data_IF_945038417323
#
_entry.id   IF_945038417323
#
_cell.length_a   1.000
_cell.length_b   1.000
_cell.length_c   1.000
_cell.angle_alpha   90.00
_cell.angle_beta   90.00
_cell.angle_gamma   90.00
#
_symmetry.space_group_name_H-M   'P 1'
#
loop_
_entity.id
_entity.type
_entity.pdbx_description
1 polymer ?
#
# COMPACT_ATOMS: atom_id res chain seq x y z
N UNK A 1 11.72 -12.41 6.42
CA UNK A 1 10.28 -13.09 6.20
C UNK A 1 10.00 -12.38 4.71
N UNK A 2 11.15 -12.39 3.73
CA UNK A 2 10.99 -11.64 2.55
C UNK A 2 12.21 -12.19 1.73
N UNK A 3 12.74 -13.57 1.06
CA UNK A 3 13.85 -13.70 0.35
C UNK A 3 13.43 -14.70 -0.27
N UNK A 4 12.93 -13.94 -1.89
CA UNK A 4 12.84 -14.15 -3.08
C UNK A 4 11.99 -15.57 -3.48
N UNK A 5 12.08 -16.91 -2.79
CA UNK A 5 11.34 -17.87 -2.72
C UNK A 5 10.02 -17.96 -1.88
N UNK A 6 8.78 -18.00 -2.52
CA UNK A 6 7.76 -18.31 -1.19
C UNK A 6 7.95 -19.14 -0.62
N UNK A 7 8.06 -18.57 0.93
CA UNK A 7 9.32 -18.96 1.79
C UNK A 7 8.83 -20.43 2.44
N UNK A 8 7.58 -21.42 2.27
CA UNK A 8 7.20 -21.92 3.09
C UNK A 8 6.70 -22.90 2.31
N UNK A 9 6.75 -23.16 0.68
CA UNK A 9 7.07 -24.83 -0.25
C UNK A 9 5.43 -25.04 -0.84
N UNK A 10 4.90 -23.53 -0.45
CA UNK A 10 3.09 -23.53 -1.72
C UNK A 10 3.19 -21.96 -1.74
N UNK A 11 2.08 -22.04 -3.02
CA UNK A 11 1.72 -20.94 -3.22
C UNK A 11 0.28 -20.56 -3.17
N UNK A 12 -0.15 -19.60 -2.91
CA UNK A 12 -1.92 -19.41 -2.80
C UNK A 12 -2.37 -18.49 -3.84
N UNK A 13 -3.48 -19.53 -4.10
CA UNK A 13 -4.66 -19.06 -5.20
C UNK A 13 -5.46 -18.69 -5.07
N UNK A 14 -6.50 -19.16 -3.60
CA UNK A 14 -7.85 -18.54 -3.50
C UNK A 14 -7.76 -18.34 -1.89
N UNK A 15 -8.28 -17.27 -1.38
CA UNK A 15 -9.03 -17.41 0.10
C UNK A 15 -10.80 -17.42 -0.05
N UNK A 16 -11.17 -18.26 0.69
CA UNK A 16 -12.65 -17.92 0.90
C UNK A 16 -12.50 -17.90 2.24
N UNK A 17 -13.28 -16.83 2.63
CA UNK A 17 -13.08 -16.11 4.16
C UNK A 17 -14.75 -15.89 4.95
N UNK A 18 -15.01 -16.72 5.82
CA UNK A 18 -16.40 -16.84 6.63
C UNK A 18 -16.19 -15.95 7.72
N UNK A 19 -16.56 -14.91 7.84
CA UNK A 19 -16.21 -14.03 8.99
C UNK A 19 -17.53 -13.75 9.78
N UNK A 20 -17.77 -13.69 11.11
CA UNK A 20 -18.78 -13.06 12.07
C UNK A 20 -18.18 -12.13 12.55
N UNK A 21 -18.67 -10.89 12.30
CA UNK A 21 -18.51 -9.83 13.21
C UNK A 21 -19.93 -8.84 13.67
N UNK A 22 -19.54 -8.41 14.81
CA UNK A 22 -20.32 -7.58 15.65
C UNK A 22 -19.49 -6.43 16.34
N UNK A 23 -19.68 -5.32 15.41
CA UNK A 23 -18.98 -4.41 15.70
C UNK A 23 -19.00 -3.55 17.31
N UNK A 24 -20.15 -4.31 18.22
CA UNK A 24 -20.72 -4.04 19.83
C UNK A 24 -19.80 -4.83 20.53
N UNK A 25 -19.20 -6.10 20.19
CA UNK A 25 -18.19 -6.93 20.65
C UNK A 25 -16.53 -6.92 20.06
N UNK A 26 -15.95 -6.83 21.10
CA UNK A 26 -14.53 -7.05 20.22
C UNK A 26 -14.32 -8.52 20.23
N UNK A 27 -14.34 -9.11 19.35
CA UNK A 27 -13.91 -10.61 19.42
C UNK A 27 -14.34 -10.78 17.36
N UNK A 28 -13.78 -11.67 17.02
CA UNK A 28 -14.16 -12.24 15.77
C UNK A 28 -14.08 -14.27 15.85
N UNK A 29 -14.73 -14.36 15.23
CA UNK A 29 -15.13 -15.85 14.56
C UNK A 29 -15.37 -16.37 13.40
N UNK A 30 -15.13 -17.20 12.80
CA UNK A 30 -14.91 -17.33 11.33
C UNK A 30 -14.47 -18.77 11.22
N UNK A 31 -14.27 -18.69 9.86
CA UNK A 31 -13.30 -19.65 8.90
C UNK A 31 -12.63 -19.28 7.38
N UNK A 32 -11.25 -19.85 7.70
CA UNK A 32 -10.70 -19.43 5.98
C UNK A 32 -9.95 -20.66 5.45
N UNK A 33 -10.77 -20.77 4.44
CA UNK A 33 -10.09 -21.78 2.79
C UNK A 33 -9.26 -21.00 2.66
N UNK A 34 -7.96 -21.91 2.54
CA UNK A 34 -6.50 -21.82 1.99
C UNK A 34 -6.53 -22.76 0.98
N UNK A 35 -6.92 -21.93 -0.73
CA UNK A 35 -6.64 -23.00 -1.90
C UNK A 35 -5.12 -22.85 -2.29
N UNK A 36 -4.36 -23.46 -2.40
CA UNK A 36 -2.92 -23.61 -2.82
C UNK A 36 -2.28 -24.66 -3.42
N UNK A 37 -0.99 -24.93 -3.85
CA UNK A 37 -0.08 -25.28 -5.00
C UNK A 37 1.61 -25.86 -3.98
N UNK A 38 1.41 -27.24 -3.49
CA UNK A 38 2.62 -27.32 -2.99
C UNK A 38 3.63 -27.09 -3.98
N UNK A 39 4.68 -26.39 -3.97
CA UNK A 39 5.98 -25.67 -4.95
C UNK A 39 6.86 -26.66 -4.32
N UNK A 40 7.14 -27.38 -3.50
CA UNK A 40 8.24 -28.37 -2.77
C UNK A 40 7.45 -29.77 -2.50
N UNK A 41 8.15 -30.91 -2.03
CA UNK A 41 7.55 -31.30 -0.81
C UNK A 41 6.69 -31.24 0.15
N UNK A 42 5.26 -31.45 0.64
CA UNK A 42 5.20 -30.33 1.82
C UNK A 42 4.64 -31.66 3.00
N UNK A 43 5.10 -31.24 4.01
CA UNK A 43 4.60 -32.21 5.25
C UNK A 43 3.93 -31.51 6.01
N UNK A 44 3.50 -30.44 5.85
CA UNK A 44 2.63 -29.25 6.65
C UNK A 44 2.22 -28.08 5.94
N UNK A 45 1.57 -27.56 6.03
CA UNK A 45 0.92 -26.41 5.92
C UNK A 45 1.12 -25.91 7.02
N UNK A 46 2.09 -23.96 6.75
CA UNK A 46 2.22 -23.55 7.93
C UNK A 46 1.96 -22.42 8.02
N UNK A 47 0.97 -21.65 8.99
CA UNK A 47 0.18 -20.23 8.48
C UNK A 47 0.79 -18.98 9.87
N UNK A 48 0.29 -18.08 9.47
CA UNK A 48 0.89 -17.49 11.03
C UNK A 48 -0.69 -16.83 11.48
N UNK A 49 -0.27 -16.77 12.98
CA UNK A 49 -1.61 -16.67 13.22
C UNK A 49 -1.57 -16.62 15.31
N UNK A 50 -1.49 -14.91 15.41
CA UNK A 50 -1.72 -15.35 16.89
C UNK A 50 -2.01 -16.28 17.68
N UNK A 51 -1.43 -16.45 18.97
CA UNK A 51 -1.69 -16.95 20.13
C UNK A 51 -2.80 -16.58 20.98
N UNK A 52 -3.45 -15.25 20.71
CA UNK A 52 -4.39 -14.47 21.10
C UNK A 52 -5.96 -15.16 20.73
N UNK A 53 -5.84 -15.90 19.22
CA UNK A 53 -7.33 -16.09 18.46
C UNK A 53 -7.12 -17.93 19.04
N UNK A 54 -7.44 -18.28 19.49
CA UNK A 54 -8.49 -19.91 19.25
C UNK A 54 -8.33 -20.88 18.20
N UNK A 55 -8.27 -21.77 17.86
CA UNK A 55 -8.37 -22.67 16.82
C UNK A 55 -8.89 -23.43 17.10
N UNK A 56 -10.34 -23.81 16.91
CA UNK A 56 -11.42 -24.86 17.10
C UNK A 56 -10.96 -26.05 16.09
N UNK A 57 -10.85 -25.84 14.96
CA UNK A 57 -10.28 -27.17 13.97
C UNK A 57 -10.13 -26.70 12.76
N UNK A 58 -9.27 -27.75 12.31
CA UNK A 58 -8.83 -27.49 10.80
C UNK A 58 -9.36 -28.93 9.32
N UNK A 59 -9.90 -28.42 9.04
CA UNK A 59 -10.28 -29.39 7.82
C UNK A 59 -9.38 -29.53 6.90
N UNK A 60 -8.65 -30.45 6.19
CA UNK A 60 -7.96 -30.97 5.23
C UNK A 60 -8.94 -31.79 4.39
N UNK A 61 -9.57 -31.29 3.35
CA UNK A 61 -10.26 -31.91 2.62
C UNK A 61 -11.83 -32.31 2.84
N UNK A 62 -12.51 -30.99 3.90
CA UNK A 62 -13.21 -31.76 4.56
C UNK A 62 -13.20 -32.45 5.55
N UNK A 63 -12.46 -32.97 6.24
CA UNK A 63 -11.87 -33.70 7.14
C UNK A 63 -10.79 -33.17 8.32
N UNK A 64 -11.73 -33.74 9.73
CA UNK A 64 -10.63 -32.97 10.60
C UNK A 64 -9.62 -33.42 10.87
N UNK A 65 -8.56 -32.27 10.65
CA UNK A 65 -7.01 -33.11 10.95
C UNK A 65 -6.51 -32.89 12.34
N UNK A 66 -5.45 -33.48 12.62
CA UNK A 66 -4.36 -32.77 13.98
C UNK A 66 -3.72 -31.36 13.65
N UNK A 67 -3.24 -30.38 14.49
CA UNK A 67 -2.90 -28.85 14.69
C UNK A 67 -2.04 -28.64 15.47
N UNK A 68 -0.72 -27.94 15.58
CA UNK A 68 -0.18 -27.27 17.17
C UNK A 68 -0.34 -25.74 16.55
N UNK A 69 -0.82 -25.07 17.58
CA UNK A 69 -0.78 -23.67 17.44
C UNK A 69 0.07 -23.52 18.57
N UNK A 70 1.28 -22.87 18.16
CA UNK A 70 2.17 -22.48 19.02
C UNK A 70 3.28 -21.14 19.03
N UNK A 71 3.15 -19.89 19.85
CA UNK A 71 3.29 -19.34 19.29
C UNK A 71 2.38 -17.93 18.52
N UNK A 72 3.23 -17.50 17.47
CA UNK A 72 2.29 -16.69 16.12
C UNK A 72 2.07 -17.98 15.15
N UNK A 73 2.32 -19.42 15.14
CA UNK A 73 2.58 -19.97 14.19
C UNK A 73 1.53 -21.17 14.16
N UNK A 74 0.48 -21.45 13.08
CA UNK A 74 -0.34 -22.59 13.02
C UNK A 74 0.23 -23.30 12.47
N UNK A 75 0.51 -24.94 13.08
CA UNK A 75 0.87 -25.64 11.77
C UNK A 75 0.54 -27.35 11.51
N UNK A 76 0.29 -27.24 10.33
CA UNK A 76 -0.89 -28.24 10.54
C UNK A 76 -0.28 -29.28 9.20
N UNK A 77 -0.40 -30.35 9.86
CA UNK A 77 0.53 -31.55 9.60
C UNK A 77 -0.11 -32.49 8.54
N UNK A 78 0.44 -32.60 7.50
CA UNK A 78 -0.52 -33.95 6.38
C UNK A 78 -0.51 -34.92 7.02
N UNK A 79 -1.10 -35.73 6.79
CA UNK A 79 -1.29 -37.44 6.84
C UNK A 79 -0.48 -38.08 5.98
N UNK A 80 0.05 -37.67 4.66
CA UNK A 80 1.33 -37.86 4.29
C UNK A 80 1.42 -36.86 3.54
N UNK A 81 3.11 -36.82 3.08
CA UNK A 81 3.46 -34.98 2.71
C UNK A 81 2.53 -35.34 0.95
N UNK A 82 2.59 -33.46 0.39
CA UNK A 82 2.16 -33.67 -0.24
C UNK A 82 3.32 -33.59 -1.54
N UNK A 83 3.09 -33.73 -2.16
CA UNK A 83 3.90 -33.67 -3.61
C UNK A 83 4.35 -32.22 -4.82
N UNK A 84 5.25 -32.08 -5.08
CA UNK A 84 5.11 -30.70 -6.01
C UNK A 84 3.95 -30.82 -6.65
N UNK A 85 3.85 -29.58 -6.68
CA UNK A 85 2.69 -29.79 -8.38
C UNK A 85 1.25 -29.80 -7.72
N UNK A 86 0.98 -30.75 -6.06
CA UNK A 86 0.10 -31.01 -6.01
C UNK A 86 -1.11 -29.48 -5.62
N UNK A 87 -2.29 -29.17 -6.30
CA UNK A 87 -3.46 -29.16 -5.78
C UNK A 87 -3.82 -29.07 -4.23
N UNK A 88 -4.21 -28.51 -3.36
CA UNK A 88 -4.81 -29.11 -2.07
C UNK A 88 -5.14 -27.79 -1.61
N UNK A 89 -6.63 -27.95 -0.41
CA UNK A 89 -6.98 -26.96 0.06
C UNK A 89 -7.34 -27.43 1.63
N UNK A 90 -6.88 -26.52 2.66
CA UNK A 90 -7.03 -26.49 4.53
C UNK A 90 -7.97 -25.24 4.41
N UNK A 91 -9.13 -25.68 5.42
CA UNK A 91 -10.01 -24.71 6.44
C UNK A 91 -9.40 -24.58 7.82
N UNK A 92 -9.14 -23.31 8.43
CA UNK A 92 -9.00 -23.32 9.50
C UNK A 92 -10.49 -22.69 10.26
N UNK A 93 -10.77 -23.28 11.07
CA UNK A 93 -12.18 -22.46 12.19
C UNK A 93 -11.45 -22.07 13.01
N UNK A 94 -11.65 -20.56 13.43
CA UNK A 94 -11.00 -19.89 14.87
C UNK A 94 -11.70 -19.26 15.22
N UNK A 95 -11.86 -18.24 16.64
CA UNK A 95 -12.10 -17.34 16.73
C UNK A 95 -11.54 -16.48 18.14
N UNK A 96 -11.64 -15.77 18.63
CA UNK A 96 -11.12 -14.65 20.08
C UNK A 96 -11.34 -13.39 19.98
N UNK A 97 -10.46 -12.83 20.83
CA UNK A 97 -10.04 -11.04 20.35
C UNK A 97 -8.76 -11.12 19.82
N UNK A 98 -9.22 -10.40 18.20
CA UNK A 98 -7.37 -10.22 17.69
C UNK A 98 -6.54 -8.99 18.73
N UNK A 99 -5.30 -9.71 18.67
CA UNK A 99 -4.56 -8.32 19.14
C UNK A 99 -4.51 -7.39 17.74
N UNK A 100 -3.81 -6.48 18.61
CA UNK A 100 -3.37 -5.20 17.82
C UNK A 100 -2.01 -4.42 17.73
N UNK A 101 -1.62 -5.40 17.13
CA UNK A 101 -0.10 -4.94 16.70
C UNK A 101 0.34 -3.98 15.80
N UNK A 102 1.52 -3.46 15.77
CA UNK A 102 2.04 -2.71 14.27
C UNK A 102 1.18 -1.81 14.77
N UNK A 103 0.65 -1.11 13.37
CA UNK A 103 0.41 0.11 13.15
C UNK A 103 -1.03 0.30 13.48
N UNK A 104 -1.81 -0.72 14.09
CA UNK A 104 -3.21 -1.38 14.61
C UNK A 104 -3.51 -1.78 13.80
N UNK A 105 -3.57 -3.35 13.90
CA UNK A 105 -3.83 -3.93 12.97
C UNK A 105 -5.45 -4.48 12.86
N UNK A 106 -6.24 -4.37 14.11
CA UNK A 106 -7.66 -4.43 14.84
C UNK A 106 -8.19 -3.03 15.53
N UNK A 107 -9.03 -2.61 14.84
CA UNK A 107 -10.27 -1.59 15.64
C UNK A 107 -11.04 -1.82 16.24
N UNK A 108 -11.42 -1.24 17.38
CA UNK A 108 -12.56 -1.76 17.97
C UNK A 108 -13.10 -0.65 18.90
N UNK A 109 -13.38 0.34 18.21
CA UNK A 109 -13.32 1.97 18.62
C UNK A 109 -15.14 2.08 18.55
N UNK A 110 -15.43 3.74 18.39
CA UNK A 110 -16.81 4.31 18.21
C UNK A 110 -16.74 5.43 17.40
N UNK A 111 -17.84 5.60 17.01
CA UNK A 111 -17.32 7.06 15.98
C UNK A 111 -19.64 7.04 16.75
N UNK A 112 -19.12 8.71 17.08
CA UNK A 112 -20.61 9.62 17.62
C UNK A 112 -21.53 8.05 18.83
N UNK A 113 -20.32 7.67 19.65
CA UNK A 113 -20.89 6.67 20.54
C UNK A 113 -21.41 5.20 19.55
N UNK A 114 -21.39 5.17 18.69
CA UNK A 114 -21.20 3.68 17.76
C UNK A 114 -20.20 3.16 17.35
N UNK A 115 -20.59 1.87 17.87
CA UNK A 115 -19.65 0.64 18.03
C UNK A 115 -18.69 0.72 16.48
N UNK A 116 -17.57 0.44 16.12
CA UNK A 116 -16.86 0.11 15.16
C UNK A 116 -15.54 -1.08 15.06
N UNK A 117 -15.96 -2.08 13.75
CA UNK A 117 -14.64 -2.40 14.20
C UNK A 117 -14.37 -2.38 12.70
N UNK A 118 -12.39 -2.44 12.54
CA UNK A 118 -11.83 -1.84 11.44
C UNK A 118 -10.73 -2.95 11.16
N UNK A 119 -9.81 -3.34 10.35
CA UNK A 119 -8.84 -3.62 10.10
C UNK A 119 -7.62 -3.16 9.32
N UNK A 120 -6.17 -3.37 9.71
CA UNK A 120 -5.19 -2.79 9.43
C UNK A 120 -3.71 -3.83 9.06
N UNK A 121 -3.65 -4.10 8.26
CA UNK A 121 -2.91 -5.50 8.09
C UNK A 121 -1.39 -5.40 7.55
N UNK A 122 -1.08 -3.64 7.47
CA UNK A 122 0.20 -3.52 6.98
C UNK A 122 1.02 -3.32 8.57
N UNK A 123 2.60 -3.38 8.42
CA UNK A 123 3.29 -4.70 7.48
C UNK A 123 2.88 -6.25 8.06
N UNK A 124 2.76 -6.57 9.02
CA UNK A 124 2.79 -7.88 10.25
C UNK A 124 1.52 -8.39 10.43
N UNK A 125 0.34 -7.37 10.66
CA UNK A 125 -0.60 -7.42 11.24
C UNK A 125 -1.88 -8.58 10.87
N UNK A 126 -1.83 -8.79 9.35
CA UNK A 126 -2.85 -10.18 9.10
C UNK A 126 -3.07 -11.23 10.20
N UNK A 127 -1.91 -11.90 10.88
CA UNK A 127 -1.89 -12.42 12.07
C UNK A 127 -2.68 -12.81 13.07
N UNK A 128 -2.88 -11.48 13.34
CA UNK A 128 -3.63 -10.92 14.26
C UNK A 128 -4.75 -11.14 14.27
N UNK A 129 -5.73 -11.25 13.43
CA UNK A 129 -7.47 -11.46 13.06
C UNK A 129 -7.48 -12.53 12.02
N UNK A 130 -6.48 -13.21 11.36
CA UNK A 130 -6.93 -14.35 10.55
C UNK A 130 -5.62 -14.93 10.46
N UNK A 131 -5.82 -16.58 9.57
CA UNK A 131 -4.45 -16.93 9.90
C UNK A 131 -3.69 -17.02 8.38
N UNK A 132 -2.96 -16.16 8.01
CA UNK A 132 -2.06 -15.54 7.15
C UNK A 132 -0.81 -16.27 6.67
N UNK A 133 -0.40 -16.52 5.61
CA UNK A 133 1.15 -16.56 4.97
C UNK A 133 1.36 -14.88 4.90
N UNK A 134 2.04 -14.47 5.68
CA UNK A 134 2.93 -13.00 5.51
C UNK A 134 4.34 -13.10 4.81
N UNK A 135 4.20 -13.15 3.08
CA UNK A 135 4.78 -12.91 2.22
C UNK A 135 4.43 -12.25 1.41
N UNK A 136 5.42 -11.33 0.98
CA UNK A 136 4.44 -10.06 0.25
C UNK A 136 5.21 -10.63 -1.34
N UNK A 137 5.58 -12.09 -1.70
CA UNK A 137 6.04 -11.93 -2.83
C UNK A 137 4.98 -13.33 -3.01
N UNK A 138 3.82 -13.78 -2.36
CA UNK A 138 3.36 -14.60 -2.62
C UNK A 138 1.83 -13.86 -2.81
N UNK A 139 1.12 -13.71 -3.85
CA UNK A 139 0.09 -12.49 -3.79
C UNK A 139 -0.93 -13.53 -4.13
N UNK A 140 -2.20 -13.62 -3.45
CA UNK A 140 -3.14 -14.58 -3.41
C UNK A 140 -4.13 -13.81 -4.72
N UNK A 141 -4.33 -15.08 -5.48
CA UNK A 141 -4.57 -14.72 -7.02
C UNK A 141 -5.75 -14.07 -6.97
N UNK A 142 -6.68 -14.24 -6.35
CA UNK A 142 -8.32 -14.02 -5.92
C UNK A 142 -8.97 -14.27 -4.01
N UNK A 143 -9.84 -13.77 -4.19
CA UNK A 143 -10.82 -13.97 -2.78
C UNK A 143 -12.13 -13.87 -2.55
N UNK A 144 -12.58 -14.50 -2.03
CA UNK A 144 -14.30 -14.32 -1.68
C UNK A 144 -14.29 -13.83 -0.07
N UNK A 145 -15.17 -12.96 0.59
CA UNK A 145 -15.27 -12.96 1.82
C UNK A 145 -16.62 -12.79 2.14
N UNK A 146 -16.84 -13.42 3.06
CA UNK A 146 -18.55 -13.32 3.62
C UNK A 146 -18.44 -12.90 4.80
N UNK A 147 -18.97 -11.13 5.26
CA UNK A 147 -18.86 -11.11 7.21
C UNK A 147 -20.11 -10.41 6.94
N UNK A 148 -20.73 -11.56 7.64
CA UNK A 148 -21.79 -11.88 9.06
C UNK A 148 -21.96 -10.96 9.99
N UNK A 149 -22.67 -10.06 10.03
CA UNK A 149 -22.97 -8.74 11.00
C UNK A 149 -23.82 -8.69 11.43
N UNK A 150 -24.43 -8.00 12.83
CA UNK A 150 -25.94 -7.79 12.78
C UNK A 150 -26.77 -6.68 12.00
N UNK A 151 -27.71 -6.60 11.66
CA UNK A 151 -28.98 -5.95 10.93
C UNK A 151 -28.88 -4.47 11.41
N UNK A 152 -28.85 -3.34 10.11
CA UNK A 152 -28.51 -1.87 10.74
C UNK A 152 -27.26 -1.62 10.78
N UNK A 153 -25.80 -2.09 10.49
CA UNK A 153 -24.37 -2.16 9.88
C UNK A 153 -24.46 -2.69 8.76
N UNK A 154 -23.43 -2.03 7.87
CA UNK A 154 -22.92 -2.56 7.04
C UNK A 154 -21.10 -2.97 6.48
N UNK A 155 -20.37 -3.63 5.93
CA UNK A 155 -19.47 -4.94 6.09
C UNK A 155 -18.62 -3.95 4.72
N UNK A 156 -17.74 -3.59 4.91
CA UNK A 156 -17.05 -2.98 4.08
C UNK A 156 -16.02 -3.82 3.29
N UNK A 157 -15.64 -4.13 2.12
CA UNK A 157 -14.40 -5.59 1.61
C UNK A 157 -13.95 -5.24 0.67
N UNK A 158 -12.92 -5.76 0.07
CA UNK A 158 -12.44 -5.52 -1.37
C UNK A 158 -13.34 -6.67 -2.03
N UNK A 159 -12.94 -5.76 -3.34
CA UNK A 159 -13.56 -6.02 -5.07
C UNK A 159 -15.03 -6.05 -5.01
N UNK A 160 -16.09 -6.30 -5.75
CA UNK A 160 -17.44 -6.22 -5.97
C UNK A 160 -18.22 -6.39 -5.02
N UNK A 161 -19.45 -6.12 -4.59
CA UNK A 161 -20.43 -6.29 -3.75
C UNK A 161 -21.13 -7.65 -4.66
N UNK A 162 -21.22 -8.81 -4.43
CA UNK A 162 -22.03 -10.03 -5.13
C UNK A 162 -23.50 -9.90 -4.73
N UNK A 163 -23.05 -10.11 -3.21
CA UNK A 163 -24.66 -10.38 -2.63
C UNK A 163 -24.68 -9.92 -1.35
N UNK A 164 -26.33 -9.15 -0.47
CA UNK A 164 -26.37 -9.08 0.59
C UNK A 164 -27.35 -10.01 1.28
N UNK A 165 -27.50 -10.83 2.03
CA UNK A 165 -28.62 -12.08 2.36
C UNK A 165 -28.61 -11.51 4.14
N UNK A 166 -30.01 -11.42 4.17
CA UNK A 166 -30.52 -11.11 5.66
C UNK A 166 -30.66 -12.99 6.12
N UNK A 167 -30.09 -13.42 7.09
CA UNK A 167 -29.97 -15.10 7.53
C UNK A 167 -31.03 -15.06 8.56
N UNK A 168 -31.53 -16.72 8.13
CA UNK A 168 -32.71 -17.08 9.00
C UNK A 168 -32.78 -16.69 10.36
N UNK A 169 -33.72 -16.16 10.78
CA UNK A 169 -34.21 -15.34 12.07
C UNK A 169 -33.78 -13.99 11.81
N UNK A 170 -33.74 -13.34 11.03
CA UNK A 170 -33.68 -11.90 10.43
C UNK A 170 -32.95 -10.83 11.21
N UNK A 171 -32.11 -11.25 12.44
CA UNK A 171 -31.20 -10.35 12.96
C UNK A 171 -29.90 -10.36 12.69
N UNK A 172 -29.32 -10.84 11.45
CA UNK A 172 -27.95 -11.23 10.80
C UNK A 172 -28.19 -11.08 9.30
N UNK A 173 -27.30 -10.14 9.11
CA UNK A 173 -27.36 -9.80 7.06
C UNK A 173 -26.01 -10.47 7.05
N UNK A 174 -25.44 -11.25 5.98
CA UNK A 174 -23.81 -11.26 5.46
C UNK A 174 -23.97 -10.73 3.94
N UNK A 175 -22.57 -10.64 3.55
CA UNK A 175 -22.10 -9.19 2.56
C UNK A 175 -21.02 -10.50 2.14
N UNK A 176 -21.26 -10.40 0.64
CA UNK A 176 -20.55 -11.36 0.07
C UNK A 176 -19.73 -10.72 -0.83
N UNK A 177 -18.41 -10.29 -0.27
CA UNK A 177 -17.25 -9.57 -1.44
C UNK A 177 -16.81 -10.49 -2.46
N UNK A 178 -16.42 -10.27 -3.89
CA UNK A 178 -15.43 -11.05 -4.41
C UNK A 178 -14.75 -10.25 -5.53
N UNK A 179 -13.37 -10.62 -5.25
CA UNK A 179 -11.91 -9.63 -5.72
C UNK A 179 -10.95 -10.67 -6.47
N UNK A 180 -11.13 -10.26 -7.89
CA UNK A 180 -9.93 -11.78 -8.78
C UNK A 180 -8.76 -10.69 -9.45
N UNK A 181 -8.07 -9.84 -8.39
CA UNK A 181 -6.92 -9.71 -8.98
C UNK A 181 -5.90 -10.02 -7.53
N UNK A 182 -4.48 -10.10 -8.09
CA UNK A 182 -3.77 -10.81 -7.07
C UNK A 182 -3.36 -9.71 -5.93
N UNK A 183 -3.59 -9.84 -4.93
CA UNK A 183 -3.99 -9.20 -3.73
C UNK A 183 -3.06 -9.74 -2.13
N UNK A 184 -2.15 -8.93 -2.26
CA UNK A 184 -1.09 -9.26 -1.11
C UNK A 184 -1.80 -9.63 0.45
N UNK A 185 -1.20 -10.13 0.99
CA UNK A 185 -1.94 -10.31 2.47
C UNK A 185 -2.30 -9.28 3.52
N UNK A 186 -1.56 -8.15 3.44
CA UNK A 186 -1.79 -6.85 4.21
C UNK A 186 -2.70 -6.11 3.35
N UNK A 187 -3.12 -6.21 2.02
CA UNK A 187 -3.98 -5.34 1.73
C UNK A 187 -5.80 -5.88 2.00
N UNK A 188 -5.92 -6.69 2.47
CA UNK A 188 -6.98 -7.39 2.61
C UNK A 188 -7.62 -6.81 4.16
N UNK A 189 -9.13 -6.79 4.10
CA UNK A 189 -9.67 -5.68 4.49
C UNK A 189 -10.63 -6.17 4.89
N UNK A 190 -11.41 -5.46 6.18
CA UNK A 190 -13.04 -5.67 6.00
C UNK A 190 -13.37 -4.17 7.28
N UNK A 191 -14.26 -3.70 7.36
CA UNK A 191 -14.78 -2.73 8.36
C UNK A 191 -15.86 -2.37 8.35
N UNK A 192 -16.66 -2.88 9.73
CA UNK A 192 -18.24 -2.36 10.13
C UNK A 192 -18.70 -1.92 11.09
N UNK A 193 -19.84 -0.90 10.65
CA UNK A 193 -20.16 -0.04 11.60
C UNK A 193 -21.82 0.08 11.01
N UNK A 194 -23.05 1.28 11.19
CA UNK A 194 -23.69 1.74 10.62
C UNK A 194 -23.37 2.46 9.62
N UNK A 195 -22.81 2.46 8.82
CA UNK A 195 -22.00 3.44 7.49
C UNK A 195 -23.02 3.57 6.75
N UNK A 196 -23.29 4.96 5.86
CA UNK A 196 -23.82 5.63 4.84
C UNK A 196 -23.02 5.04 3.74
N UNK A 197 -23.97 5.01 2.33
CA UNK A 197 -23.39 4.41 1.56
C UNK A 197 -23.66 5.45 0.15
N UNK A 198 -22.59 5.96 -0.27
CA UNK A 198 -22.33 6.54 -0.96
C UNK A 198 -21.76 6.01 -2.32
N UNK A 199 -22.46 6.37 -3.78
CA UNK A 199 -21.95 5.52 -5.02
C UNK A 199 -21.63 6.79 -6.15
N UNK A 200 -20.49 6.95 -6.10
CA UNK A 200 -20.68 7.76 -7.41
C UNK A 200 -20.09 6.78 -8.78
N UNK A 201 -19.72 7.65 -10.03
CA UNK A 201 -19.32 6.44 -11.18
C UNK A 201 -18.24 7.46 -11.43
N UNK A 202 -17.27 6.56 -11.95
CA UNK A 202 -15.55 6.89 -12.23
C UNK A 202 -15.71 6.30 -13.91
N UNK A 203 -15.68 7.78 -14.81
CA UNK A 203 -15.67 7.49 -15.88
C UNK A 203 -13.68 8.00 -16.47
N UNK A 204 -13.19 6.85 -17.17
CA UNK A 204 -12.46 6.73 -17.71
C UNK A 204 -12.53 6.43 -19.20
N UNK A 205 -11.34 6.64 -20.26
CA UNK A 205 -12.00 6.92 -21.55
C UNK A 205 -12.55 5.57 -22.21
N UNK A 206 -11.82 4.28 -21.75
CA UNK A 206 -12.08 2.72 -22.17
C UNK A 206 -13.03 2.21 -20.81
N UNK A 207 -13.59 2.88 -19.89
CA UNK A 207 -14.10 1.67 -18.78
C UNK A 207 -14.75 2.73 -18.06
N UNK A 208 -16.12 2.00 -17.05
CA UNK A 208 -16.96 2.73 -16.43
C UNK A 208 -17.35 1.96 -14.90
N UNK A 209 -16.78 2.29 -13.66
CA UNK A 209 -16.64 1.78 -12.63
C UNK A 209 -17.50 2.43 -11.49
N UNK A 210 -18.47 1.75 -10.57
CA UNK A 210 -18.59 2.50 -9.04
C UNK A 210 -17.39 2.91 -8.21
N UNK A 211 -17.57 4.21 -7.24
CA UNK A 211 -16.79 4.47 -6.72
C UNK A 211 -17.79 4.28 -5.52
N UNK A 212 -17.71 3.28 -4.68
CA UNK A 212 -18.23 2.99 -3.06
C UNK A 212 -17.28 3.76 -2.12
N UNK A 213 -18.29 4.56 -1.64
CA UNK A 213 -18.23 5.35 -0.63
C UNK A 213 -19.62 4.70 0.97
N UNK A 214 -18.34 4.32 2.04
CA UNK A 214 -18.53 4.18 3.62
C UNK A 214 -18.44 4.89 4.18
N UNK A 215 -19.27 6.02 4.33
CA UNK A 215 -18.81 6.81 5.28
C UNK A 215 -19.50 6.57 7.19
N UNK A 216 -19.40 7.30 7.91
CA UNK A 216 -19.98 7.49 9.03
C UNK A 216 -20.82 8.14 8.87
N UNK A 217 -22.69 8.18 8.82
CA UNK A 217 -23.43 8.89 8.80
C UNK A 217 -23.04 10.69 9.42
N UNK A 218 -22.48 11.27 10.21
CA UNK A 218 -21.89 12.48 10.42
C UNK A 218 -21.20 12.99 9.67
N UNK A 219 -20.42 11.97 9.01
CA UNK A 219 -19.22 13.00 7.82
C UNK A 219 -19.40 12.80 6.46
N UNK A 220 -20.97 12.01 5.96
CA UNK A 220 -21.43 11.81 4.61
C UNK A 220 -21.22 13.01 3.78
N UNK A 221 -21.60 13.93 4.18
CA UNK A 221 -21.15 15.49 3.33
C UNK A 221 -20.14 15.59 2.93
N UNK A 222 -18.81 15.55 4.11
CA UNK A 222 -17.40 15.59 3.62
C UNK A 222 -17.05 14.27 2.97
N UNK A 223 -17.02 13.18 2.84
CA UNK A 223 -16.72 11.94 2.54
C UNK A 223 -17.55 12.01 0.84
N UNK A 224 -18.51 13.01 0.88
CA UNK A 224 -19.08 13.03 -0.93
C UNK A 224 -18.35 14.06 -1.31
N UNK A 225 -17.96 14.94 -1.08
CA UNK A 225 -16.77 15.95 -1.54
C UNK A 225 -15.29 15.38 -1.64
N UNK A 226 -14.79 14.67 -0.55
CA UNK A 226 -13.56 13.86 -0.81
C UNK A 226 -13.77 12.90 -2.19
N UNK A 227 -14.87 12.40 -2.06
CA UNK A 227 -15.04 11.67 -3.68
C UNK A 227 -14.87 12.11 -4.59
N UNK A 228 -16.01 13.26 -4.85
CA UNK A 228 -15.62 14.13 -5.56
C UNK A 228 -13.77 14.69 -6.17
N UNK A 229 -13.02 14.99 -5.45
CA UNK A 229 -11.48 14.77 -5.74
C UNK A 229 -11.05 13.63 -6.52
N UNK A 230 -11.55 12.62 -6.12
CA UNK A 230 -11.18 11.42 -6.26
C UNK A 230 -11.22 11.22 -7.93
N UNK A 231 -12.49 11.81 -8.64
CA UNK A 231 -12.78 11.71 -9.71
C UNK A 231 -11.83 12.50 -10.78
N UNK A 232 -10.98 13.73 -10.12
CA UNK A 232 -10.37 14.25 -10.57
C UNK A 232 -9.23 13.76 -10.78
N UNK A 233 -8.55 13.46 -9.72
CA UNK A 233 -7.46 12.70 -9.56
C UNK A 233 -7.27 11.46 -10.14
N UNK A 234 -8.10 10.45 -10.26
CA UNK A 234 -8.43 9.21 -11.15
C UNK A 234 -7.67 9.19 -12.66
N UNK A 235 -8.50 9.94 -13.17
CA UNK A 235 -7.69 10.41 -15.00
C UNK A 235 -6.94 10.71 -15.24
N UNK A 236 -5.98 11.95 -13.97
CA UNK A 236 -5.23 12.21 -14.02
C UNK A 236 -3.90 11.52 -14.41
N UNK A 237 -4.07 10.49 -12.65
CA UNK A 237 -3.18 9.29 -12.81
C UNK A 237 -3.07 7.95 -14.00
N UNK A 238 -4.50 8.24 -14.31
CA UNK A 238 -4.75 7.15 -15.05
C UNK A 238 -4.13 7.59 -16.49
N UNK A 239 -4.09 8.55 -16.89
CA UNK A 239 -2.85 9.02 -18.09
C UNK A 239 -1.97 8.88 -17.92
N UNK A 240 -0.70 9.46 -16.80
CA UNK A 240 0.10 8.93 -16.47
C UNK A 240 0.64 7.55 -16.50
N UNK A 241 0.01 7.11 -15.69
CA UNK A 241 0.40 5.63 -15.46
C UNK A 241 -0.22 4.17 -16.17
N UNK A 242 -0.83 4.76 -16.98
CA UNK A 242 -2.31 3.22 -17.74
C UNK A 242 -3.45 3.22 -16.68
N UNK A 243 -4.45 2.94 -17.70
CA UNK A 243 -5.77 2.81 -16.79
C UNK A 243 -5.87 2.14 -15.37
N UNK A 244 -7.19 2.58 -14.35
CA UNK A 244 -6.59 2.42 -12.85
C UNK A 244 -6.87 0.49 -13.16
N UNK A 245 -6.00 -0.17 -12.14
CA UNK A 245 -5.54 -1.25 -12.45
C UNK A 245 -6.77 -2.19 -12.17
N UNK A 246 -7.67 -1.85 -11.53
CA UNK A 246 -9.44 -3.18 -10.97
C UNK A 246 -10.33 -2.52 -11.51
N UNK A 247 -10.50 -2.05 -13.07
CA UNK A 247 -11.35 -0.98 -13.83
C UNK A 247 -12.64 -2.02 -13.89
N UNK A 248 -12.20 -3.14 -13.49
CA UNK A 248 -13.36 -4.43 -14.17
C UNK A 248 -14.33 -4.59 -12.70
N UNK A 249 -13.76 -4.42 -11.76
CA UNK A 249 -14.02 -3.83 -10.43
C UNK A 249 -14.70 -2.61 -10.18
N UNK A 250 -14.35 -1.96 -8.82
CA UNK A 250 -14.39 -0.97 -8.39
C UNK A 250 -13.23 -0.17 -7.83
N UNK A 251 -13.72 1.32 -7.28
CA UNK A 251 -13.18 1.79 -6.56
C UNK A 251 -13.99 2.30 -5.31
N UNK A 252 -13.22 2.37 -4.10
CA UNK A 252 -14.19 2.77 -2.73
C UNK A 252 -12.99 2.93 -1.60
N UNK A 253 -13.79 4.20 -0.80
CA UNK A 253 -14.01 4.41 0.08
C UNK A 253 -14.11 3.68 1.58
N UNK A 254 -13.76 3.38 2.93
CA UNK A 254 -14.79 3.05 4.09
C UNK A 254 -13.66 3.98 5.15
N UNK A 255 -14.19 4.54 5.75
CA UNK A 255 -14.25 5.38 7.12
C UNK A 255 -13.55 4.52 8.11
N UNK A 256 -12.69 4.81 8.77
CA UNK A 256 -12.31 4.43 9.95
C UNK A 256 -11.31 5.15 11.12
N UNK A 257 -12.03 4.67 12.46
CA UNK A 257 -10.94 5.55 13.60
C UNK A 257 -9.55 5.65 13.65
N UNK A 258 -8.97 6.13 12.92
CA UNK A 258 -7.58 6.32 12.57
C UNK A 258 -7.22 7.76 11.84
N UNK A 259 -5.95 8.25 12.21
CA UNK A 259 -5.78 9.13 11.51
C UNK A 259 -4.62 8.85 9.98
N UNK A 260 -4.73 9.36 9.09
CA UNK A 260 -4.31 9.00 7.62
C UNK A 260 -5.43 8.35 6.99
N UNK A 261 -4.54 7.10 6.11
CA UNK A 261 -5.15 6.18 5.39
C UNK A 261 -4.72 4.91 5.28
N UNK A 262 -4.93 4.25 4.76
CA UNK A 262 -4.55 3.04 4.55
C UNK A 262 -5.35 1.98 2.93
N UNK A 263 -4.42 2.00 1.91
CA UNK A 263 -4.58 1.63 0.66
C UNK A 263 -5.22 0.39 0.30
N UNK A 264 -5.93 -0.21 1.22
CA UNK A 264 -6.63 -1.38 0.70
C UNK A 264 -7.10 -1.64 -0.71
N UNK A 265 -6.97 -2.60 -1.63
CA UNK A 265 -7.16 -2.60 -2.89
C UNK A 265 -8.79 -2.78 -2.77
N UNK A 266 -9.01 -1.63 -3.65
CA UNK A 266 -10.82 -1.21 -4.63
C UNK A 266 -11.57 -0.56 -3.07
N UNK A 267 -10.90 -0.80 -1.67
CA UNK A 267 -11.19 -0.56 -0.64
C UNK A 267 -10.36 -0.01 0.48
N UNK A 268 -10.34 1.26 -0.24
CA UNK A 268 -9.63 2.29 0.62
C UNK A 268 -10.03 2.59 2.34
N UNK A 269 -9.14 2.54 3.45
CA UNK A 269 -9.98 2.86 4.58
C UNK A 269 -9.21 4.76 4.49
N UNK A 270 -10.11 5.41 4.91
CA UNK A 270 -9.82 6.96 5.04
C UNK A 270 -10.35 7.14 6.78
N UNK A 271 -9.31 7.66 7.00
CA UNK A 271 -8.95 8.33 8.49
C UNK A 271 -9.34 10.10 8.61
N UNK A 272 -9.53 10.23 7.25
CA UNK A 272 -9.66 11.46 7.47
C UNK A 272 -9.83 12.06 5.42
N UNK A 273 -10.82 13.00 5.41
CA UNK A 273 -11.25 13.92 3.97
C UNK A 273 -10.45 14.84 3.44
N UNK A 274 -9.37 15.02 3.27
CA UNK A 274 -8.66 15.86 2.71
C UNK A 274 -7.98 15.53 1.67
N UNK A 275 -7.74 16.26 -0.02
CA UNK A 275 -7.40 16.46 -1.00
C UNK A 275 -5.85 15.61 -1.23
N UNK A 276 -4.86 15.94 -0.42
CA UNK A 276 -3.70 15.39 -0.60
C UNK A 276 -3.74 13.76 0.17
N UNK A 277 -4.62 13.45 1.17
CA UNK A 277 -4.68 12.33 1.31
C UNK A 277 -5.38 11.28 -0.01
N UNK A 278 -6.42 11.48 -0.05
CA UNK A 278 -7.19 11.18 -1.50
C UNK A 278 -6.30 10.53 -2.46
N UNK A 279 -5.54 11.12 -2.80
CA UNK A 279 -4.52 11.93 -3.94
C UNK A 279 -3.44 10.25 -3.58
N UNK A 280 -2.96 10.24 -2.70
CA UNK A 280 -1.93 9.38 -1.69
C UNK A 280 -2.71 7.96 -1.83
N UNK A 281 -3.85 7.94 -1.29
CA UNK A 281 -4.04 6.63 -1.09
C UNK A 281 -4.33 6.07 -2.33
N UNK A 282 -5.38 6.97 -3.31
CA UNK A 282 -5.23 6.62 -4.80
C UNK A 282 -4.50 6.20 -5.63
N UNK A 283 -2.92 6.89 -5.28
CA UNK A 283 -1.55 6.71 -5.94
C UNK A 283 -1.19 5.27 -5.69
N UNK A 284 -1.72 4.62 -4.59
CA UNK A 284 -1.32 3.44 -3.98
C UNK A 284 -1.53 2.02 -5.39
N UNK A 285 -2.88 2.90 -5.83
CA UNK A 285 -3.75 1.57 -6.57
C UNK A 285 -2.64 0.98 -7.59
N UNK A 286 -1.87 1.87 -8.34
CA UNK A 286 -0.63 1.81 -9.59
C UNK A 286 0.75 1.31 -8.55
N UNK A 287 1.14 1.92 -7.55
CA UNK A 287 2.43 2.06 -6.65
C UNK A 287 1.56 1.47 -5.07
N UNK A 288 1.86 0.09 -4.83
CA UNK A 288 2.02 -1.00 -3.68
C UNK A 288 0.75 -2.02 -4.18
N UNK A 289 -0.12 -1.45 -4.41
CA UNK A 289 -1.12 -2.80 -4.98
C UNK A 289 -1.19 -3.28 -5.80
N UNK A 290 -1.36 -2.44 -7.26
CA UNK A 290 -1.09 -3.02 -8.47
C UNK A 290 0.76 -3.99 -8.63
N UNK A 291 1.78 -2.82 -8.25
CA UNK A 291 3.44 -3.41 -8.63
C UNK A 291 3.58 -3.17 -6.71
N UNK A 292 3.71 -4.45 -5.64
CA UNK A 292 3.78 -4.62 -4.45
C UNK A 292 5.53 -4.08 -4.11
N UNK A 293 5.98 -3.46 -3.45
CA UNK A 293 7.22 -3.94 -3.05
C UNK A 293 7.66 -5.09 -2.96
N UNK A 294 8.55 -5.71 -3.07
CA UNK A 294 9.24 -7.01 -3.05
C UNK A 294 9.76 -7.39 -1.88
N UNK A 295 9.68 -6.52 -0.87
CA UNK A 295 10.59 -6.34 0.77
C UNK A 295 10.19 -5.18 1.31
N UNK A 296 9.72 -4.92 2.32
CA UNK A 296 9.88 -3.96 2.91
C UNK A 296 10.98 -2.73 3.49
N UNK A 297 12.27 -3.44 2.77
CA UNK A 297 13.11 -2.66 2.67
C UNK A 297 12.85 -1.48 1.63
N UNK A 298 11.98 -2.23 0.60
CA UNK A 298 12.09 -1.14 -0.81
C UNK A 298 10.32 -0.36 -0.55
N UNK A 299 10.14 -0.58 0.55
CA UNK A 299 8.49 0.29 0.96
C UNK A 299 8.33 1.72 0.23
N UNK A 300 9.85 2.54 0.60
CA UNK A 300 9.52 3.66 -0.78
C UNK A 300 8.98 3.72 -1.93
N UNK A 301 9.06 2.78 -2.89
CA UNK A 301 8.31 1.84 -4.15
C UNK A 301 7.14 2.43 -3.81
N UNK A 302 6.28 2.03 -2.46
CA UNK A 302 5.01 2.30 -2.08
C UNK A 302 4.73 3.55 -1.73
N UNK A 303 5.17 3.82 -0.55
CA UNK A 303 5.04 5.38 0.37
C UNK A 303 5.56 6.77 -0.84
N UNK A 304 6.61 6.46 -1.18
CA UNK A 304 7.58 7.58 -1.98
C UNK A 304 6.50 8.12 -3.10
N UNK A 305 6.17 7.00 -4.02
CA UNK A 305 5.02 7.18 -4.80
C UNK A 305 3.89 7.94 -4.60
N UNK A 306 3.08 7.24 -3.39
CA UNK A 306 1.94 8.06 -3.05
C UNK A 306 2.39 9.25 -2.69
N UNK A 307 3.09 9.63 -1.88
CA UNK A 307 3.68 11.10 -1.42
C UNK A 307 3.75 11.91 -2.75
N UNK A 308 4.48 11.01 -3.28
CA UNK A 308 5.08 12.28 -4.75
C UNK A 308 4.01 12.41 -5.37
N UNK A 309 2.81 11.27 -5.69
CA UNK A 309 1.71 11.71 -6.01
C UNK A 309 0.63 12.52 -6.40
N UNK A 310 0.99 12.83 -4.60
CA UNK A 310 -0.24 13.95 -4.45
C UNK A 310 0.61 14.94 -4.67
N UNK A 311 1.80 15.22 -4.64
CA UNK A 311 2.77 16.53 -5.20
C UNK A 311 1.80 16.46 -6.45
N UNK A 312 2.49 15.91 -7.38
CA UNK A 312 1.99 15.79 -8.60
C UNK A 312 0.31 16.35 -8.87
N UNK A 313 -0.42 15.88 -7.97
CA UNK A 313 -2.08 16.66 -8.04
C UNK A 313 -1.82 18.08 -7.93
N UNK A 314 -1.26 19.17 -6.50
CA UNK A 314 -0.82 19.99 -6.89
C UNK A 314 -0.02 20.37 -8.09
N UNK A 315 0.68 19.86 -8.51
CA UNK A 315 1.65 20.46 -9.94
C UNK A 315 0.73 20.62 -10.43
N UNK A 316 -0.20 19.72 -10.73
CA UNK A 316 -1.10 19.74 -12.51
C UNK A 316 -2.74 19.50 -12.30
N UNK A 317 -3.42 19.97 -10.81
CA UNK A 317 -4.50 19.72 -10.99
C UNK A 317 -5.05 21.10 -10.04
N UNK A 318 -4.21 21.08 -8.93
CA UNK A 318 -4.11 22.10 -8.29
C UNK A 318 -3.37 23.34 -7.55
N UNK A 319 -2.56 24.04 -8.59
CA UNK A 319 -1.45 24.92 -9.19
C UNK A 319 -0.91 25.67 -7.72
N UNK A 320 -2.52 26.06 -7.40
CA UNK A 320 -2.20 27.02 -6.20
C UNK A 320 -1.29 26.73 -4.91
N UNK A 321 -1.27 25.21 -4.55
CA UNK A 321 -0.40 24.81 -3.39
C UNK A 321 0.87 24.29 -3.84
N UNK A 322 1.43 24.26 -5.09
CA UNK A 322 2.46 23.53 -5.59
C UNK A 322 4.14 24.77 -4.77
N UNK A 323 3.08 25.76 -4.67
CA UNK A 323 4.77 26.60 -4.21
C UNK A 323 5.12 26.70 -2.82
N UNK A 324 3.96 25.82 -2.24
CA UNK A 324 4.31 25.29 -1.03
C UNK A 324 4.70 24.51 -0.24
N UNK A 325 4.16 23.23 -1.24
CA UNK A 325 4.82 22.03 -1.20
C UNK A 325 6.35 21.62 -1.20
N UNK A 326 6.78 21.89 -1.93
CA UNK A 326 8.40 21.11 -2.39
C UNK A 326 8.76 21.64 -1.53
N UNK A 327 8.93 23.42 -0.56
CA UNK A 327 9.73 23.85 0.52
C UNK A 327 9.37 23.33 1.59
N UNK A 328 7.70 22.98 1.94
CA UNK A 328 7.77 22.05 3.27
C UNK A 328 8.41 20.82 2.95
N UNK A 329 8.40 19.64 1.81
CA UNK A 329 9.10 18.93 2.26
C UNK A 329 10.61 18.45 1.90
N UNK A 330 11.13 19.69 1.41
CA UNK A 330 12.65 20.08 1.85
C UNK A 330 13.13 20.03 3.34
N UNK A 331 12.37 21.20 3.70
CA UNK A 331 11.97 21.38 5.22
C UNK A 331 12.19 20.26 6.02
N UNK A 332 11.46 19.39 5.87
CA UNK A 332 10.96 18.12 6.38
C UNK A 332 12.33 17.01 6.28
N UNK A 333 12.83 16.70 5.30
CA UNK A 333 13.96 15.46 4.52
C UNK A 333 15.16 16.49 5.32
N UNK A 334 15.29 17.71 5.63
CA UNK A 334 16.49 18.49 5.99
C UNK A 334 16.25 18.67 7.72
N UNK A 335 15.58 17.95 8.22
CA UNK A 335 15.14 18.43 9.63
C UNK A 335 16.71 17.92 10.42
N UNK A 336 17.24 16.86 9.82
CA UNK A 336 17.97 16.14 10.52
C UNK A 336 19.19 15.84 9.72
N UNK A 337 20.62 15.59 10.03
CA UNK A 337 21.79 15.62 9.28
C UNK A 337 21.93 14.02 8.44
N UNK A 338 21.60 12.86 9.05
CA UNK A 338 21.62 11.70 8.69
C UNK A 338 20.02 10.78 8.23
N UNK A 339 19.86 9.53 8.02
CA UNK A 339 19.18 8.96 7.36
C UNK A 339 18.63 8.51 5.98
N UNK A 340 18.68 7.75 5.52
CA UNK A 340 18.47 6.83 4.26
C UNK A 340 16.99 6.64 3.80
N UNK A 341 16.60 6.37 2.65
CA UNK A 341 15.20 6.32 2.21
C UNK A 341 15.68 4.64 2.58
N UNK A 342 16.39 3.66 2.10
CA UNK A 342 16.60 2.18 2.16
C UNK A 342 16.21 2.10 3.71
N UNK A 343 15.20 1.27 4.09
CA UNK A 343 15.34 0.62 5.79
C UNK A 343 16.51 -0.67 5.98
N UNK A 344 17.18 -0.70 6.72
CA UNK A 344 18.03 -1.49 7.26
C UNK A 344 17.40 -2.61 7.95
N UNK A 345 16.57 -2.30 8.89
CA UNK A 345 15.99 -3.52 9.55
C UNK A 345 14.55 -3.03 9.20
N UNK A 346 13.90 -4.31 8.96
CA UNK A 346 12.55 -4.24 8.30
C UNK A 346 11.77 -5.16 9.68
N UNK A 347 11.87 -4.79 10.79
CA UNK A 347 11.47 -5.35 11.94
C UNK A 347 11.18 -4.35 12.93
N UNK A 348 11.77 -2.92 12.36
CA UNK A 348 11.88 -1.82 13.12
C UNK A 348 10.53 -1.22 11.96
N UNK A 349 9.38 -1.77 12.70
CA UNK A 349 7.91 -0.44 11.96
C UNK A 349 7.92 0.88 12.12
N UNK A 350 8.56 1.50 13.20
CA UNK A 350 8.71 3.11 13.32
C UNK A 350 9.94 3.22 12.11
N UNK A 351 10.67 2.92 11.94
CA UNK A 351 11.75 3.12 10.50
C UNK A 351 11.04 2.91 9.47
N UNK A 352 10.12 1.50 9.09
CA UNK A 352 9.07 1.49 7.94
C UNK A 352 8.27 2.52 7.62
N UNK A 353 7.72 2.93 8.88
CA UNK A 353 6.57 3.84 8.47
C UNK A 353 7.27 5.63 9.02
N UNK A 354 8.84 5.62 8.48
CA UNK A 354 8.95 6.91 9.07
C UNK A 354 8.49 8.30 7.95
N UNK A 355 8.03 9.04 8.43
CA UNK A 355 7.07 10.06 7.38
C UNK A 355 8.43 11.08 7.12
N UNK A 356 10.00 11.65 7.39
CA UNK A 356 10.46 11.81 7.31
C UNK A 356 11.17 11.46 6.09
N UNK A 357 11.40 9.93 5.93
CA UNK A 357 12.77 9.07 5.35
C UNK A 357 11.94 8.48 4.23
N UNK A 358 10.90 7.53 4.71
CA UNK A 358 10.41 6.86 3.85
C UNK A 358 9.06 7.50 2.80
N UNK A 359 8.28 8.44 3.36
CA UNK A 359 7.40 8.96 2.60
C UNK A 359 8.43 10.15 1.73
N UNK A 360 8.86 11.01 2.65
CA UNK A 360 9.11 12.90 2.47
C UNK A 360 10.13 12.74 1.59
N UNK A 361 11.03 12.06 2.03
CA UNK A 361 12.41 11.73 1.57
C UNK A 361 12.59 11.05 0.11
N UNK A 362 11.71 9.64 -0.08
CA UNK A 362 10.93 9.06 -0.94
C UNK A 362 10.24 9.82 -2.35
N UNK A 363 9.96 10.72 -1.65
CA UNK A 363 9.08 11.54 -2.97
C UNK A 363 9.90 12.50 -3.18
N UNK A 364 11.08 13.21 -2.26
CA UNK A 364 12.07 14.18 -3.14
C UNK A 364 12.70 13.66 -3.77
N UNK A 365 12.96 12.39 -3.43
CA UNK A 365 14.10 11.21 -4.21
C UNK A 365 14.01 10.59 -5.80
N UNK A 366 12.23 10.71 -5.67
CA UNK A 366 11.39 10.52 -7.26
C UNK A 366 11.56 11.89 -7.82
N UNK A 367 10.94 12.96 -6.82
CA UNK A 367 11.09 14.54 -7.74
C UNK A 367 12.32 14.99 -8.37
N UNK A 368 13.37 14.16 -7.51
CA UNK A 368 14.99 14.44 -8.32
C UNK A 368 15.25 13.30 -9.13
N UNK A 369 14.85 12.32 -9.39
CA UNK A 369 15.24 11.27 -10.71
C UNK A 369 13.90 11.42 -12.12
N UNK A 370 13.08 12.37 -11.48
CA UNK A 370 12.25 13.05 -12.77
C UNK A 370 12.82 14.34 -13.29
N UNK A 371 13.64 15.43 -12.29
CA UNK A 371 14.76 15.98 -12.52
C UNK A 371 15.52 15.43 -13.41
N UNK A 372 16.50 14.57 -12.74
CA UNK A 372 17.27 13.73 -13.71
C UNK A 372 17.44 13.18 -15.00
N UNK A 373 16.36 12.31 -15.04
CA UNK A 373 15.74 11.87 -16.34
C UNK A 373 14.86 12.89 -16.89
N UNK A 374 14.27 14.10 -16.83
CA UNK A 374 13.50 14.26 -17.41
C UNK A 374 11.92 13.97 -17.69
N UNK A 375 11.50 14.39 -17.82
CA UNK A 375 9.59 14.42 -17.75
C UNK A 375 9.73 13.19 -18.51
N UNK A 376 9.73 13.22 -19.87
CA UNK A 376 9.25 12.38 -21.07
C UNK A 376 9.93 10.60 -20.59
N UNK A 377 11.22 10.74 -20.28
CA UNK A 377 11.78 9.51 -19.87
C UNK A 377 11.50 9.12 -18.97
N UNK A 378 11.28 9.73 -17.29
CA UNK A 378 10.91 9.58 -16.49
C UNK A 378 8.79 8.76 -16.11
N UNK A 379 8.18 9.49 -16.91
CA UNK A 379 6.86 9.37 -16.91
C UNK A 379 6.53 8.11 -18.18
N UNK A 380 7.26 7.96 -19.01
CA UNK A 380 7.70 6.46 -19.85
C UNK A 380 8.07 5.07 -18.92
N UNK A 381 9.06 5.38 -18.20
CA UNK A 381 9.80 4.65 -17.54
C UNK A 381 8.95 3.96 -16.46
N UNK A 382 8.36 5.03 -15.74
CA UNK A 382 7.21 4.76 -14.81
C UNK A 382 6.07 3.87 -15.77
N UNK A 383 5.49 3.97 -17.12
CA UNK A 383 4.51 3.23 -17.27
C UNK A 383 4.69 2.11 -17.86
N UNK A 384 6.35 1.76 -18.21
CA UNK A 384 7.10 0.18 -19.01
C UNK A 384 6.88 0.01 -17.60
N UNK A 385 7.62 0.36 -16.26
CA UNK A 385 7.71 -0.31 -14.78
C UNK A 385 6.59 -0.93 -14.32
N UNK A 386 5.22 -0.06 -14.41
CA UNK A 386 3.84 -0.78 -13.96
C UNK A 386 2.90 -2.04 -14.97
N UNK A 387 3.67 -1.61 -16.34
CA UNK A 387 3.09 -3.23 -17.41
C UNK A 387 4.28 -3.91 -17.63
N UNK A 388 5.31 -3.83 -17.37
CA UNK A 388 5.94 -5.21 -17.41
C UNK A 388 5.07 -6.53 -16.68
N UNK A 389 5.42 -7.57 -17.35
CA UNK A 389 4.48 -8.76 -17.58
C UNK A 389 5.46 -9.17 -16.07
N UNK A 390 6.63 -9.45 -15.94
CA UNK A 390 7.39 -9.27 -14.12
C UNK A 390 6.61 -8.93 -13.17
N UNK A 391 6.07 -7.76 -13.74
CA UNK A 391 6.09 -7.17 -11.94
C UNK A 391 4.50 -6.31 -11.79
N UNK A 392 3.95 -6.64 -12.96
CA UNK A 392 2.37 -6.06 -12.60
C UNK A 392 1.57 -7.01 -12.21
N UNK A 393 0.81 -6.44 -11.45
CA UNK A 393 -0.10 -7.61 -10.19
C UNK A 393 0.88 -8.30 -9.37
N UNK A 394 2.26 -8.29 -9.59
CA UNK A 394 3.40 -9.20 -8.70
C UNK A 394 4.12 -8.00 -8.15
N UNK A 395 5.66 -8.43 -7.17
CA UNK A 395 6.04 -7.31 -6.67
C UNK A 395 7.05 -6.80 -7.42
N UNK A 396 7.93 -5.63 -6.55
CA UNK A 396 9.37 -5.47 -7.64
C UNK A 396 10.16 -4.61 -6.06
N UNK A 397 11.83 -4.83 -6.64
CA UNK A 397 12.49 -4.73 -5.98
C UNK A 397 13.50 -2.68 -6.47
N UNK A 398 14.10 -1.84 -5.89
CA UNK A 398 14.48 -1.10 -6.17
C UNK A 398 15.44 -1.19 -7.50
N UNK A 399 15.81 -2.06 -7.96
CA UNK A 399 16.37 -2.64 -9.42
C UNK A 399 15.86 -2.30 -10.20
N UNK A 400 14.25 -2.92 -10.06
CA UNK A 400 13.33 -3.01 -11.17
C UNK A 400 12.36 -1.67 -11.79
N UNK A 401 12.82 -0.58 -10.79
CA UNK A 401 12.50 0.30 -10.84
C UNK A 401 13.69 0.96 -11.79
N UNK A 402 14.57 0.71 -11.35
CA UNK A 402 16.08 1.70 -11.81
C UNK A 402 16.70 1.11 -13.09
N UNK A 403 15.91 -0.04 -13.63
CA UNK A 403 15.83 -0.81 -14.65
C UNK A 403 15.50 0.11 -15.82
N UNK A 404 14.01 0.43 -15.22
CA UNK A 404 13.18 0.90 -16.33
C UNK A 404 13.32 1.94 -16.89
N UNK A 405 13.96 3.15 -15.67
CA UNK A 405 14.30 4.32 -15.80
C UNK A 405 15.60 4.42 -17.01
N UNK A 406 16.58 3.76 -16.40
CA UNK A 406 18.11 3.54 -16.90
C UNK A 406 17.54 3.15 -18.66
N UNK A 407 16.65 2.50 -19.03
CA UNK A 407 16.02 1.98 -20.32
C UNK A 407 15.49 3.04 -20.96
N UNK A 408 14.45 4.21 -20.46
CA UNK A 408 14.00 5.08 -21.07
C UNK A 408 15.34 6.21 -21.23
N UNK A 409 16.13 6.56 -20.16
CA UNK A 409 16.74 7.85 -20.13
C UNK A 409 17.88 7.50 -20.94
N UNK A 410 18.49 6.16 -20.91
CA UNK A 410 19.69 5.97 -21.05
C UNK A 410 20.91 6.47 -20.29
N UNK A 411 20.33 6.93 -18.98
CA UNK A 411 21.54 7.04 -18.01
C UNK A 411 21.88 5.55 -17.10
N UNK A 412 22.94 5.84 -16.58
CA UNK A 412 23.50 4.95 -15.68
C UNK A 412 23.41 5.69 -13.73
N UNK A 413 21.87 4.94 -13.46
CA UNK A 413 21.60 5.71 -12.27
C UNK A 413 21.69 4.93 -10.88
N UNK A 414 23.23 3.84 -10.86
CA UNK A 414 23.80 2.83 -9.73
C UNK A 414 24.37 3.98 -8.97
N UNK A 415 24.90 5.24 -9.07
CA UNK A 415 25.50 6.28 -8.39
C UNK A 415 24.60 6.85 -7.56
N UNK A 416 23.11 7.75 -8.67
CA UNK A 416 22.29 8.20 -8.08
C UNK A 416 21.78 7.45 -7.01
N UNK A 417 21.57 5.94 -6.80
CA UNK A 417 20.65 5.31 -6.27
C UNK A 417 21.87 5.04 -4.96
N UNK A 418 22.92 5.18 -5.10
CA UNK A 418 24.33 4.87 -3.85
C UNK A 418 24.08 6.29 -3.08
N UNK A 419 23.42 7.80 -3.61
CA UNK A 419 23.98 8.68 -2.75
C UNK A 419 22.65 8.88 -2.34
N UNK A 420 21.18 8.37 -2.78
CA UNK A 420 20.09 9.15 -2.72
C UNK A 420 19.35 7.68 -1.70
N UNK A 421 18.95 6.81 -2.30
CA UNK A 421 18.54 5.66 -1.91
C UNK A 421 18.81 5.18 -0.61
N UNK A 422 20.87 4.49 -0.65
CA UNK A 422 21.25 3.77 -0.13
C UNK A 422 22.33 4.78 1.03
N UNK A 423 22.68 5.95 0.54
CA UNK A 423 23.39 6.97 1.41
C UNK A 423 22.04 7.86 2.27
N UNK A 424 22.93 7.89 2.98
CA UNK A 424 22.11 8.78 3.96
C UNK A 424 22.34 10.61 3.67
N UNK A 425 21.82 11.42 4.39
CA UNK A 425 21.85 12.70 4.56
C UNK A 425 21.01 13.81 3.27
N UNK A 426 21.94 14.93 2.82
CA UNK A 426 21.18 15.48 1.46
C UNK A 426 22.26 16.26 1.57
N UNK A 427 22.93 17.03 0.68
CA UNK A 427 23.79 17.97 0.26
C UNK A 427 23.04 19.65 0.14
N UNK A 428 24.20 20.31 0.84
CA UNK A 428 24.25 21.85 0.66
C UNK A 428 24.87 22.41 0.29
N UNK A 429 24.39 23.85 -1.04
CA UNK A 429 25.17 24.35 -1.87
C UNK A 429 25.13 25.88 -1.59
N UNK A 430 26.66 26.09 -1.83
CA UNK A 430 27.06 27.98 -1.87
C UNK A 430 27.68 28.50 -2.76
N UNK A 431 26.85 28.96 -3.20
CA UNK A 431 27.21 29.47 -4.75
C UNK A 431 27.81 31.22 -4.24
N UNK A 432 29.22 31.31 -4.55
CA UNK A 432 29.79 32.32 -4.66
C UNK A 432 29.97 33.08 -6.32
N UNK A 433 30.30 34.29 -6.48
CA UNK A 433 29.77 34.77 -7.76
C UNK A 433 30.62 36.04 -7.60
N UNK A 434 31.48 36.72 -8.46
CA UNK A 434 31.81 37.83 -8.53
C UNK A 434 31.57 38.26 -10.28
N UNK A 435 31.61 39.90 -10.59
CA UNK A 435 31.90 40.25 -11.64
C UNK A 435 32.90 41.17 -12.27
N UNK A 436 33.84 41.05 -13.21
CA UNK A 436 34.81 42.25 -13.01
C UNK A 436 33.98 43.26 -13.89
N UNK A 437 35.09 44.29 -14.15
CA UNK A 437 34.90 45.58 -14.93
C UNK A 437 34.69 45.29 -16.52
N UNK A 438 35.28 44.29 -17.02
CA UNK A 438 34.87 43.62 -18.19
C UNK A 438 33.29 43.24 -18.93
N UNK A 439 32.81 42.59 -17.55
CA UNK A 439 31.54 41.86 -17.64
C UNK A 439 31.24 40.33 -17.42
N UNK A 440 33.04 39.71 -17.29
CA UNK A 440 33.23 38.39 -17.07
C UNK A 440 32.33 37.98 -15.58
N UNK A 441 31.54 36.80 -15.39
CA UNK A 441 31.41 36.15 -14.39
C UNK A 441 32.16 35.06 -14.26
N UNK A 442 32.80 34.94 -12.76
CA UNK A 442 33.41 33.89 -11.96
C UNK A 442 32.74 33.26 -10.86
N UNK A 443 32.11 32.49 -10.90
CA UNK A 443 31.28 31.63 -10.18
C UNK A 443 32.12 30.34 -9.52
N UNK A 444 31.78 29.84 -8.48
CA UNK A 444 32.18 29.25 -7.68
C UNK A 444 31.23 28.68 -6.55
N UNK A 445 30.67 27.04 -6.95
CA UNK A 445 29.82 26.52 -6.45
C UNK A 445 30.09 25.37 -5.54
N UNK A 446 30.08 25.65 -4.42
CA UNK A 446 30.43 24.60 -3.55
C UNK A 446 29.54 23.44 -2.57
N UNK A 447 29.69 22.15 -3.00
CA UNK A 447 28.62 20.90 -1.98
C UNK A 447 29.55 20.98 -0.39
N UNK A 448 28.62 20.41 0.28
CA UNK A 448 29.07 19.99 1.52
C UNK A 448 27.68 18.72 1.80
N UNK A 449 28.03 18.21 2.29
CA UNK A 449 27.17 16.91 2.45
C UNK A 449 26.80 17.04 4.12
N UNK A 450 25.50 16.16 4.54
CA UNK A 450 25.07 16.11 6.15
C UNK A 450 25.08 15.21 6.79
N UNK A 451 25.84 13.90 5.70
CA UNK A 451 26.22 12.55 6.43
C UNK A 451 27.34 12.54 5.72
N UNK A 452 28.68 11.68 6.47
CA UNK A 452 29.75 11.20 5.61
C UNK A 452 29.52 9.82 5.30
N UNK A 453 28.00 9.01 4.71
CA UNK A 453 27.90 7.75 4.55
C UNK A 453 28.01 8.39 2.75
N UNK A 454 27.65 9.74 2.45
CA UNK A 454 27.81 10.16 0.88
C UNK A 454 28.98 11.20 0.90
N UNK A 455 30.05 11.29 -0.05
CA UNK A 455 31.45 11.83 0.25
C UNK A 455 31.02 13.11 -0.87
N UNK A 456 30.15 13.05 -1.35
CA UNK A 456 29.45 14.15 -2.88
C UNK A 456 28.19 13.80 -3.45
N UNK A 457 26.98 14.44 -3.58
CA UNK A 457 25.54 14.19 -4.36
C UNK A 457 26.36 14.62 -5.29
N UNK A 458 26.19 13.38 -6.64
CA UNK A 458 26.18 13.71 -8.13
C UNK A 458 24.91 14.28 -8.77
N UNK A 459 24.91 15.73 -9.00
CA UNK A 459 23.79 16.16 -9.46
C UNK A 459 23.81 17.29 -10.19
N UNK A 460 23.03 17.41 -11.61
CA UNK A 460 23.20 18.64 -12.22
C UNK A 460 22.12 20.32 -12.04
N UNK A 461 23.24 21.19 -10.91
CA UNK A 461 22.67 22.13 -10.36
C UNK A 461 22.63 23.31 -11.65
N UNK A 462 21.95 24.13 -12.04
CA UNK A 462 21.69 24.76 -13.10
C UNK A 462 21.85 26.43 -11.96
N UNK A 463 22.62 26.99 -12.37
CA UNK A 463 22.51 28.36 -12.17
C UNK A 463 22.26 29.23 -13.49
N UNK A 464 21.30 30.15 -13.19
CA UNK A 464 20.33 31.68 -13.95
C UNK A 464 21.10 32.92 -13.26
N UNK A 465 21.38 33.18 -14.55
CA UNK A 465 22.22 34.56 -14.56
C UNK A 465 21.62 35.93 -15.13
N UNK A 466 20.97 36.41 -13.96
CA UNK A 466 20.06 37.30 -14.37
C UNK A 466 20.38 38.67 -14.26
N UNK A 467 20.31 39.89 -15.67
CA UNK A 467 20.33 41.40 -15.48
C UNK A 467 18.99 42.11 -15.08
N UNK A 468 18.50 43.48 -15.03
CA UNK A 468 17.88 44.36 -15.50
C UNK A 468 17.04 44.34 -16.58
N UNK A 469 17.18 43.74 -17.49
CA UNK A 469 16.60 43.36 -18.57
C UNK A 469 16.21 42.27 -19.60
N UNK A 470 17.37 40.69 -18.78
CA UNK A 470 16.48 39.71 -19.40
C UNK A 470 17.35 38.62 -18.12
N UNK A 471 17.46 37.44 -18.71
CA UNK A 471 17.48 36.68 -17.94
C UNK A 471 17.87 35.32 -18.87
#
# INVERSE_FOLDING_TARGET
RSGGDPGRGFDLHHHRFHWSIDPAVNAIHGAVSAHFTATSILPALVLDLSDSLQVDSVLHQGQPVAFQHAGDSLWIPFPAPLATGTMDSVTVHYGGTPSSTGLGSWGFDTHDSIPIIWTLSQPYGAMDWWPAKQDLNDKIDSIDTYVTIPVGNRAAGNGVLVATDTLPGGQQVRFHWRHRHPIAYYLIATAVTNYVELVLTVELPADTFPMLTYAYPEDAFLADLNAGDVLQQMPFFSQLFGTYPFADEKYGHAQMERGGGMEHQTMTFMGAYFYELAAHELAHQWFGNKVTCGSWQDLWLNEGFATYLSGLCYEFLAPQYWPGWPPAKIAVVTSEPGGSVWVPDTTDVQRLFNSRLTYTKGAMVLHTLRWVCGDSAFFNGLHNYLHDPALAFGTARTSDLQAHLEATSGLDLTEFLNDWFYGEGYPSYTLAWSQDGGGTVNVQLDQSTSHPSVDFFALPVPVLFKNGQQD
#
